data_IF_437120216933
#
_entry.id   IF_437120216933
#
_cell.length_a   1.000
_cell.length_b   1.000
_cell.length_c   1.000
_cell.angle_alpha   90.00
_cell.angle_beta   90.00
_cell.angle_gamma   90.00
#
_symmetry.space_group_name_H-M   'P 1'
#
loop_
_entity.id
_entity.type
_entity.pdbx_description
1 polymer ?
#
# COMPACT_ATOMS: atom_id res chain seq x y z
N UNK A 1 6.48 -7.34 8.80
CA UNK A 1 5.70 -7.70 9.85
C UNK A 1 5.46 -7.00 11.12
N UNK A 2 7.14 -6.63 11.56
CA UNK A 2 7.17 -5.80 12.81
C UNK A 2 6.60 -4.57 12.67
N UNK A 3 6.62 -4.06 11.65
CA UNK A 3 5.90 -2.15 11.08
C UNK A 3 4.78 -2.79 11.73
N UNK A 4 4.56 -3.60 11.02
CA UNK A 4 2.47 -4.04 11.21
C UNK A 4 2.33 -4.05 12.36
N UNK A 5 3.17 -4.76 13.27
CA UNK A 5 2.59 -5.00 14.76
C UNK A 5 2.23 -6.69 14.55
N UNK A 6 2.14 -7.23 13.69
CA UNK A 6 2.04 -8.89 13.68
C UNK A 6 3.21 -10.03 14.36
N UNK A 7 4.02 -8.92 14.40
CA UNK A 7 5.62 -9.63 15.26
C UNK A 7 6.42 -8.40 15.84
N UNK A 8 6.67 -9.20 17.40
CA UNK A 8 7.39 -8.24 18.00
C UNK A 8 8.73 -8.42 17.41
N UNK A 9 9.29 -6.75 17.59
CA UNK A 9 10.81 -6.28 16.98
C UNK A 9 11.46 -6.64 18.53
N UNK A 10 12.74 -7.20 18.29
CA UNK A 10 13.78 -7.95 19.44
C UNK A 10 14.26 -6.90 20.14
N UNK A 11 14.23 -5.37 18.98
CA UNK A 11 14.53 -4.30 20.01
C UNK A 11 14.48 -3.59 18.67
N UNK A 12 15.41 -2.15 18.99
CA UNK A 12 14.96 -0.90 18.52
C UNK A 12 13.33 -0.12 18.43
N UNK A 13 12.76 0.95 17.73
CA UNK A 13 12.24 1.41 18.03
C UNK A 13 11.28 1.70 16.60
N UNK A 14 9.67 2.08 16.80
CA UNK A 14 9.22 2.45 15.35
C UNK A 14 8.08 3.67 16.05
N UNK A 15 8.28 4.76 14.91
CA UNK A 15 7.52 5.60 15.44
C UNK A 15 6.48 6.29 14.26
N UNK A 16 5.42 6.56 14.45
CA UNK A 16 4.43 7.08 13.64
C UNK A 16 4.42 8.49 14.20
N UNK A 17 4.09 9.51 13.20
CA UNK A 17 4.07 10.79 13.31
C UNK A 17 4.62 11.31 14.80
N UNK A 18 6.26 11.17 15.47
CA UNK A 18 7.16 11.09 16.58
C UNK A 18 6.28 10.31 17.32
N UNK A 19 5.28 9.36 17.95
CA UNK A 19 5.03 8.43 18.62
C UNK A 19 5.20 7.28 18.57
N UNK A 20 5.89 6.85 19.16
CA UNK A 20 5.96 5.58 19.50
C UNK A 20 5.17 4.21 19.75
N UNK A 21 5.30 3.75 18.66
CA UNK A 21 4.51 2.59 18.35
C UNK A 21 4.85 0.70 18.41
N UNK A 22 5.83 1.22 18.66
CA UNK A 22 7.04 -0.45 18.84
C UNK A 22 6.03 -1.32 19.55
N UNK A 23 5.61 -1.41 20.93
CA UNK A 23 4.78 -2.52 21.58
C UNK A 23 2.96 -2.34 21.32
N UNK A 24 2.89 -1.53 20.89
CA UNK A 24 1.37 -1.09 20.58
C UNK A 24 1.11 -2.59 19.03
N UNK A 25 -0.36 -3.20 19.43
CA UNK A 25 -0.70 -4.02 18.81
C UNK A 25 -1.26 -3.66 17.33
N UNK A 26 -0.85 -4.36 16.48
CA UNK A 26 -1.61 -3.87 14.87
C UNK A 26 -3.03 -3.19 15.37
N UNK A 27 -4.27 -3.68 15.60
CA UNK A 27 -5.50 -2.62 15.91
C UNK A 27 -5.12 -1.27 16.06
N UNK A 28 -4.34 -0.84 17.44
CA UNK A 28 -4.05 0.33 17.93
C UNK A 28 -2.97 1.11 16.54
N UNK A 29 -2.60 0.28 16.00
CA UNK A 29 -1.55 0.98 14.42
C UNK A 29 -2.65 1.15 13.42
N UNK A 30 -3.24 0.79 13.41
CA UNK A 30 -4.66 0.99 12.45
C UNK A 30 -5.58 1.68 12.97
N UNK A 31 -5.63 2.53 14.42
CA UNK A 31 -7.27 3.04 14.56
C UNK A 31 -5.51 4.78 14.49
N UNK A 32 -4.36 4.67 14.31
CA UNK A 32 -3.56 5.74 14.34
C UNK A 32 -2.79 5.37 12.81
N UNK A 33 -3.44 5.49 12.15
CA UNK A 33 -3.58 5.30 10.59
C UNK A 33 -2.79 4.69 9.97
N UNK A 34 -2.42 3.79 10.29
CA UNK A 34 -1.34 2.51 9.59
C UNK A 34 -1.99 1.06 9.52
N UNK A 35 -1.85 1.36 7.78
CA UNK A 35 -2.80 0.02 7.38
C UNK A 35 -1.71 -0.92 6.67
N UNK A 36 -2.67 -2.19 6.62
CA UNK A 36 -1.51 -3.32 5.85
C UNK A 36 -2.80 -3.68 4.55
N UNK A 37 -1.93 -3.88 3.58
CA UNK A 37 -2.47 -4.62 2.42
C UNK A 37 -1.33 -5.58 2.40
N UNK A 38 -1.54 -7.03 2.89
CA UNK A 38 -1.23 -8.11 2.68
C UNK A 38 -0.62 -8.74 1.34
N UNK A 39 -0.18 -9.06 0.74
CA UNK A 39 -0.17 -10.27 -0.48
C UNK A 39 -1.63 -11.23 -0.93
N UNK A 40 -1.32 -11.96 -0.18
CA UNK A 40 -2.67 -12.25 -0.29
C UNK A 40 -4.28 -11.90 -0.30
N UNK A 41 -5.22 -12.12 -0.86
CA UNK A 41 -6.62 -11.38 -0.89
C UNK A 41 -7.10 -11.05 0.68
N UNK A 42 -7.26 -10.46 0.86
CA UNK A 42 -7.93 -9.63 2.39
C UNK A 42 -9.51 -9.29 1.98
N UNK A 43 -9.84 -9.39 0.65
CA UNK A 43 -11.63 -8.37 0.85
C UNK A 43 -12.88 -10.24 2.15
N UNK A 44 -13.26 -9.69 2.35
CA UNK A 44 -14.82 -10.23 2.83
C UNK A 44 -15.43 -11.13 1.44
N UNK A 45 -14.78 -12.59 0.88
CA UNK A 45 -15.15 -12.92 0.34
C UNK A 45 -16.73 -13.40 -0.15
N UNK A 46 -17.45 -13.48 0.97
CA UNK A 46 -19.01 -13.27 0.92
C UNK A 46 -19.53 -11.93 0.47
N UNK A 47 -19.01 -10.84 1.43
CA UNK A 47 -19.75 -9.37 0.99
C UNK A 47 -19.98 -9.11 -0.55
N UNK A 48 -20.42 -7.82 -1.21
CA UNK A 48 -20.31 -7.30 -2.26
C UNK A 48 -19.24 -6.55 -2.02
N UNK A 49 -18.74 -5.80 -3.70
CA UNK A 49 -17.79 -4.83 -3.19
C UNK A 49 -18.58 -3.35 -2.39
N UNK A 50 -19.48 -2.93 -2.41
CA UNK A 50 -20.17 -1.88 -1.89
C UNK A 50 -20.08 -2.32 -0.05
N UNK A 51 -20.25 -3.71 0.32
CA UNK A 51 -20.68 -4.08 1.86
C UNK A 51 -19.12 -4.17 2.04
N UNK A 52 -18.04 -4.48 1.39
CA UNK A 52 -16.65 -4.61 1.73
C UNK A 52 -15.95 -3.23 2.70
N UNK A 53 -16.77 -2.09 1.40
CA UNK A 53 -16.05 -0.60 1.94
C UNK A 53 -16.66 -0.21 2.83
N UNK A 54 -18.64 -0.25 2.94
CA UNK A 54 -19.20 -0.03 3.90
C UNK A 54 -18.86 -0.55 5.07
N UNK A 55 -18.29 -1.50 5.26
CA UNK A 55 -17.64 -2.48 6.50
C UNK A 55 -16.82 -1.84 7.07
N UNK A 56 -16.50 -0.80 6.76
CA UNK A 56 -15.05 -0.05 7.13
C UNK A 56 -15.85 1.19 7.13
N UNK A 57 -16.31 2.01 6.47
CA UNK A 57 -16.61 3.08 7.18
C UNK A 57 -18.00 3.30 8.21
N UNK A 58 -18.48 1.97 8.19
CA UNK A 58 -19.07 2.22 9.99
C UNK A 58 -18.46 2.15 10.98
N UNK A 59 -17.28 1.85 10.77
CA UNK A 59 -16.33 1.75 12.07
C UNK A 59 -15.63 2.91 12.03
N UNK A 60 -15.85 3.95 11.25
CA UNK A 60 -14.95 5.52 10.84
C UNK A 60 -15.53 6.15 12.61
N UNK A 61 -15.41 7.59 12.36
CA UNK A 61 -15.78 8.34 13.29
C UNK A 61 -15.59 9.29 12.56
N UNK A 62 -16.70 10.98 12.75
CA UNK A 62 -16.29 12.43 12.21
C UNK A 62 -14.91 12.95 12.90
N UNK A 63 -14.91 14.10 12.41
CA UNK A 63 -14.11 14.66 13.41
C UNK A 63 -14.74 15.37 14.94
N UNK A 64 -15.50 15.23 15.04
CA UNK A 64 -16.03 15.26 16.55
C UNK A 64 -16.30 14.23 17.23
N UNK A 65 -15.85 13.10 16.59
CA UNK A 65 -15.35 11.79 17.42
C UNK A 65 -16.40 11.04 17.09
N UNK A 66 -17.69 11.39 16.57
CA UNK A 66 -18.82 10.61 16.63
C UNK A 66 -18.76 9.21 15.55
N UNK A 67 -19.83 8.53 15.77
CA UNK A 67 -19.84 7.69 14.19
C UNK A 67 -20.21 8.57 13.10
N UNK A 68 -19.82 7.97 11.96
CA UNK A 68 -20.15 8.73 10.88
C UNK A 68 -21.32 8.34 10.47
N UNK A 69 -22.51 9.09 10.13
CA UNK A 69 -23.76 8.89 9.97
C UNK A 69 -24.32 8.33 8.20
N UNK A 70 -25.35 8.04 8.15
CA UNK A 70 -25.59 7.30 6.66
C UNK A 70 -25.54 7.91 5.89
N UNK A 71 -25.78 9.68 5.71
CA UNK A 71 -25.12 10.38 4.39
C UNK A 71 -23.62 10.41 4.40
N UNK A 72 -23.03 10.69 5.44
CA UNK A 72 -21.67 10.46 5.28
C UNK A 72 -20.70 9.19 4.33
N UNK A 73 -21.70 8.31 5.50
CA UNK A 73 -20.99 6.83 4.61
C UNK A 73 -21.21 6.60 3.06
N UNK A 74 -22.56 6.89 2.72
CA UNK A 74 -22.74 7.02 1.67
C UNK A 74 -22.14 8.04 0.59
N UNK A 75 -21.50 9.40 0.64
CA UNK A 75 -21.00 10.23 0.21
C UNK A 75 -19.60 9.95 -0.05
N UNK A 76 -19.46 9.11 1.25
CA UNK A 76 -17.79 8.51 0.93
C UNK A 76 -17.49 7.12 0.17
N UNK A 77 -18.48 6.01 0.75
CA UNK A 77 -18.63 5.27 -0.12
C UNK A 77 -18.43 5.57 -2.01
N UNK A 78 -19.35 6.08 -2.57
CA UNK A 78 -19.31 6.77 -3.77
C UNK A 78 -18.35 7.19 -4.30
N UNK A 79 -18.03 8.48 -3.43
CA UNK A 79 -16.42 8.76 -4.05
C UNK A 79 -15.48 7.47 -3.77
N UNK A 80 -15.25 6.69 -3.23
CA UNK A 80 -14.49 5.71 -3.37
C UNK A 80 -14.32 4.78 -4.52
N UNK A 81 -15.95 4.01 -4.50
CA UNK A 81 -16.20 3.74 -5.96
C UNK A 81 -16.02 4.35 -7.01
N UNK A 82 -16.11 6.14 -7.10
CA UNK A 82 -15.52 6.48 -8.14
C UNK A 82 -13.89 6.58 -8.48
N UNK A 83 -13.23 6.69 -7.78
CA UNK A 83 -12.01 7.13 -7.68
C UNK A 83 -11.24 5.56 -7.98
N UNK A 84 -11.79 4.21 -7.72
CA UNK A 84 -11.15 2.92 -7.82
C UNK A 84 -11.61 2.57 -9.21
N UNK A 85 -12.54 3.15 -10.08
CA UNK A 85 -13.35 2.68 -11.10
C UNK A 85 -14.24 1.28 -10.78
N UNK A 86 -14.97 1.05 -9.50
CA UNK A 86 -15.42 -0.07 -9.12
C UNK A 86 -17.00 -0.07 -9.29
N UNK A 87 -17.33 1.10 -9.65
CA UNK A 87 -18.97 1.42 -9.21
C UNK A 87 -19.54 0.02 -10.34
N UNK A 88 -19.22 -0.18 -11.41
CA UNK A 88 -19.67 -1.04 -12.18
C UNK A 88 -19.91 -2.41 -11.74
N UNK A 89 -19.24 -2.77 -10.71
CA UNK A 89 -19.09 -3.78 -9.88
C UNK A 89 -19.59 -3.78 -8.79
N UNK A 90 -19.78 -2.48 -8.17
CA UNK A 90 -20.23 -2.80 -7.04
C UNK A 90 -21.46 -3.47 -6.35
N UNK A 91 -22.43 -4.16 -6.75
CA UNK A 91 -23.40 -5.64 -6.54
C UNK A 91 -22.46 -6.76 -6.76
N UNK A 92 -21.05 -6.51 -7.13
CA UNK A 92 -20.73 -7.95 -7.05
C UNK A 92 -19.94 -8.75 -6.25
N UNK A 93 -20.43 -9.88 -5.52
CA UNK A 93 -20.02 -10.56 -4.52
C UNK A 93 -17.94 -10.98 -4.74
N UNK A 94 -17.57 -10.46 -3.73
CA UNK A 94 -15.78 -10.33 -3.87
C UNK A 94 -15.29 -11.43 -4.47
N UNK A 95 -15.66 -12.89 -4.02
CA UNK A 95 -15.07 -14.08 -4.45
C UNK A 95 -15.56 -14.19 -6.41
N UNK A 96 -15.94 -13.86 -6.67
CA UNK A 96 -16.24 -14.01 -8.37
C UNK A 96 -15.24 -12.62 -9.08
N UNK A 97 -14.42 -11.32 -8.40
CA UNK A 97 -13.62 -10.72 -8.73
C UNK A 97 -12.72 -10.90 -9.59
N UNK A 98 -12.15 -10.28 -10.43
CA UNK A 98 -10.80 -10.72 -11.24
C UNK A 98 -9.87 -9.91 -10.25
N UNK A 99 -8.65 -10.37 -10.19
CA UNK A 99 -7.44 -9.99 -9.64
C UNK A 99 -7.29 -8.55 -9.64
N UNK A 100 -7.46 -7.71 -10.52
CA UNK A 100 -7.27 -6.40 -10.96
C UNK A 100 -8.73 -5.41 -9.96
N UNK A 101 -9.72 -5.69 -10.12
CA UNK A 101 -11.02 -5.75 -9.46
C UNK A 101 -10.91 -5.70 -7.92
N UNK A 102 -10.32 -7.08 -7.35
CA UNK A 102 -10.09 -7.48 -6.13
C UNK A 102 -9.27 -6.46 -5.25
N UNK A 103 -8.04 -6.41 -6.42
CA UNK A 103 -6.94 -5.43 -5.22
C UNK A 103 -7.64 -3.70 -5.57
N UNK A 104 -8.32 -3.24 -6.51
CA UNK A 104 -9.00 -2.14 -6.48
C UNK A 104 -9.75 -1.78 -5.10
N UNK A 105 -10.67 -3.26 -4.86
CA UNK A 105 -11.85 -2.93 -3.80
C UNK A 105 -11.00 -3.16 -2.18
N UNK A 106 -9.67 -4.13 -2.17
CA UNK A 106 -9.20 -3.67 -0.83
C UNK A 106 -8.70 -2.30 -1.09
N UNK A 107 -8.10 -1.63 -1.71
CA UNK A 107 -6.98 -0.58 -1.89
C UNK A 107 -8.70 0.33 -1.53
N UNK A 108 -9.82 0.36 -1.84
CA UNK A 108 -10.97 1.06 -1.53
C UNK A 108 -10.99 1.01 -0.32
N UNK A 109 -11.01 -0.05 0.40
CA UNK A 109 -11.22 -0.60 1.99
C UNK A 109 -10.36 -0.19 2.57
N UNK A 110 -9.08 -0.31 2.53
CA UNK A 110 -7.91 0.48 2.62
C UNK A 110 -8.17 2.23 2.88
N UNK A 111 -9.16 2.53 2.11
CA UNK A 111 -8.58 3.95 1.87
C UNK A 111 -10.04 4.47 3.09
N UNK A 112 -10.70 3.73 2.99
CA UNK A 112 -12.05 4.22 3.85
C UNK A 112 -11.42 3.99 5.27
N UNK A 113 -10.68 3.33 5.73
CA UNK A 113 -10.15 4.21 6.99
C UNK A 113 -9.35 5.28 7.27
N UNK A 114 -9.36 6.10 6.13
CA UNK A 114 -8.48 7.32 6.10
C UNK A 114 -7.49 7.07 6.87
N UNK A 115 -6.33 6.27 6.33
CA UNK A 115 -4.56 5.85 6.65
C UNK A 115 -3.89 7.30 6.40
N UNK A 116 -3.13 7.24 6.93
CA UNK A 116 -2.10 8.52 7.15
C UNK A 116 -0.86 7.32 6.26
N UNK A 117 -0.67 5.95 6.21
CA UNK A 117 0.68 5.25 6.08
C UNK A 117 0.11 3.86 5.44
N UNK A 118 0.48 3.61 4.30
CA UNK A 118 -0.46 2.21 3.86
C UNK A 118 0.94 1.25 3.40
N UNK A 119 1.03 -0.11 3.93
CA UNK A 119 2.46 -0.54 3.70
C UNK A 119 1.53 -1.74 2.54
N UNK A 120 2.56 -1.97 1.73
CA UNK A 120 1.90 -3.06 0.32
C UNK A 120 2.77 -3.61 0.82
N UNK A 121 2.52 -5.22 0.90
CA UNK A 121 3.80 -6.32 0.94
C UNK A 121 3.22 -7.27 -0.30
N UNK A 122 4.52 -7.27 -0.89
CA UNK A 122 4.76 -7.55 -2.44
C UNK A 122 3.68 -7.15 -2.99
N UNK A 123 3.53 -5.78 -3.78
CA UNK A 123 2.48 -5.97 -4.23
C UNK A 123 2.18 -6.45 -6.30
N UNK A 124 3.48 -6.48 -6.74
CA UNK A 124 4.25 -6.94 -8.07
C UNK A 124 4.41 -8.23 -8.40
N UNK A 125 4.16 -9.32 -7.07
CA UNK A 125 5.11 -10.50 -6.98
C UNK A 125 3.62 -10.71 -7.95
N UNK A 126 4.21 -11.98 -9.00
CA UNK A 126 3.25 -12.74 -9.56
C UNK A 126 2.09 -11.92 -10.57
N UNK A 127 2.28 -10.62 -10.02
CA UNK A 127 1.36 -9.94 -11.29
C UNK A 127 1.54 -9.99 -12.94
N UNK A 128 0.41 -9.70 -14.09
CA UNK A 128 1.02 -9.30 -14.73
C UNK A 128 1.02 -7.79 -15.74
N UNK A 129 1.63 -7.84 -16.61
CA UNK A 129 2.02 -5.83 -17.06
C UNK A 129 1.16 -5.00 -17.20
N UNK A 130 -0.30 -5.81 -17.15
CA UNK A 130 -1.43 -4.78 -16.87
C UNK A 130 -1.61 -4.26 -15.66
N UNK A 131 -1.59 -5.50 -14.56
CA UNK A 131 -2.19 -5.23 -13.44
C UNK A 131 -0.86 -4.35 -12.72
N UNK A 132 0.73 -4.63 -13.41
CA UNK A 132 2.00 -3.53 -12.64
C UNK A 132 1.58 -2.30 -12.91
N UNK A 133 0.82 -2.12 -14.30
CA UNK A 133 0.30 -0.79 -14.06
C UNK A 133 -0.74 0.15 -13.52
N UNK A 134 -1.92 -0.78 -13.27
CA UNK A 134 -2.78 -0.39 -12.52
C UNK A 134 -2.47 -0.52 -11.20
N UNK A 135 -1.59 -1.33 -10.30
CA UNK A 135 -1.03 -0.94 -9.08
C UNK A 135 -0.06 0.48 -8.74
N UNK A 136 0.68 0.75 -9.94
CA UNK A 136 1.37 2.04 -10.24
C UNK A 136 0.44 2.93 -10.10
N UNK A 137 -0.83 3.32 -10.52
CA UNK A 137 -1.85 4.53 -10.98
C UNK A 137 -2.14 4.12 -9.39
N UNK A 138 -2.67 3.18 -8.82
CA UNK A 138 -3.31 3.33 -7.28
C UNK A 138 -1.83 3.73 -6.43
N UNK A 139 -0.62 3.73 -6.39
CA UNK A 139 0.13 4.29 -5.69
C UNK A 139 -0.01 5.91 -6.13
N UNK A 140 0.40 5.98 -7.27
CA UNK A 140 -0.11 7.27 -7.41
C UNK A 140 -1.49 7.92 -6.96
N UNK A 141 -2.10 7.48 -6.72
CA UNK A 141 -3.61 7.74 -6.50
C UNK A 141 -3.32 8.39 -4.19
N UNK A 142 -2.47 7.21 -4.24
CA UNK A 142 -2.37 7.19 -2.58
C UNK A 142 -1.13 8.46 -1.97
N UNK A 143 -0.40 8.77 -3.25
CA UNK A 143 0.30 9.88 -3.58
C UNK A 143 0.19 10.85 -3.20
N UNK A 144 -0.74 11.56 -4.08
CA UNK A 144 -1.62 12.71 -4.22
C UNK A 144 -2.62 12.92 -3.26
N UNK A 145 -3.39 11.76 -2.61
CA UNK A 145 -3.77 12.06 -1.20
C UNK A 145 -2.51 12.35 -0.13
N UNK A 146 -1.74 12.41 -0.15
CA UNK A 146 -0.61 12.84 0.86
C UNK A 146 -0.27 11.25 1.93
N UNK A 147 -0.59 10.18 1.05
CA UNK A 147 -0.59 9.13 2.39
C UNK A 147 0.56 8.22 1.78
N UNK A 148 1.18 8.11 3.07
CA UNK A 148 2.47 7.81 3.10
C UNK A 148 2.62 6.46 2.27
N UNK A 149 3.50 5.74 1.38
CA UNK A 149 3.24 4.26 0.65
C UNK A 149 4.98 4.05 1.37
N UNK A 150 4.43 2.60 2.35
CA UNK A 150 5.96 1.72 2.38
C UNK A 150 5.47 0.64 1.59
N UNK A 151 6.57 0.04 0.05
CA UNK A 151 6.43 -1.53 -0.02
C UNK A 151 7.49 -2.27 -0.03
N UNK A 152 7.20 -3.39 0.29
CA UNK A 152 8.21 -4.71 0.26
C UNK A 152 8.26 -5.27 -1.01
N UNK A 153 8.78 -5.42 -1.69
CA UNK A 153 8.57 -6.24 -2.89
C UNK A 153 10.53 -6.62 -3.69
N UNK A 154 10.51 -7.85 -4.07
CA UNK A 154 11.63 -8.38 -4.68
C UNK A 154 11.80 -8.16 -6.20
N UNK A 155 10.60 -7.66 -6.72
CA UNK A 155 10.89 -6.74 -8.11
C UNK A 155 11.19 -5.17 -8.55
N UNK A 156 12.73 -5.25 -8.43
CA UNK A 156 13.53 -4.46 -7.95
C UNK A 156 13.32 -3.34 -9.66
N UNK A 157 12.95 -3.93 -10.39
CA UNK A 157 12.24 -2.86 -11.75
C UNK A 157 11.07 -1.84 -11.50
N UNK A 158 10.40 -2.73 -10.95
CA UNK A 158 8.83 -1.98 -10.18
C UNK A 158 8.80 -1.45 -9.66
N UNK A 159 9.31 -1.53 -8.07
CA UNK A 159 9.83 -0.90 -6.94
C UNK A 159 10.59 0.43 -7.20
N UNK A 160 11.65 0.26 -8.24
CA UNK A 160 12.43 1.58 -8.50
C UNK A 160 11.54 2.54 -9.40
N UNK A 161 10.66 1.95 -9.86
CA UNK A 161 9.76 2.85 -10.90
C UNK A 161 8.70 3.67 -10.10
N UNK A 162 8.35 3.29 -9.46
CA UNK A 162 7.45 3.94 -8.30
C UNK A 162 7.63 4.32 -7.02
N UNK A 163 8.58 3.93 -6.22
CA UNK A 163 9.30 4.50 -5.26
C UNK A 163 10.35 5.97 -5.46
N UNK A 164 10.56 6.46 -4.03
CA UNK A 164 11.03 8.30 -4.54
C UNK A 164 12.10 7.36 -3.60
N UNK A 165 12.72 6.76 -2.79
CA UNK A 165 13.48 6.32 -2.26
C UNK A 165 13.55 4.74 -1.96
N UNK A 166 14.79 4.32 -1.53
CA UNK A 166 14.64 2.18 -1.28
C UNK A 166 15.74 2.12 -0.37
N UNK A 167 15.40 0.97 0.27
CA UNK A 167 16.55 0.38 1.25
C UNK A 167 16.39 -0.80 0.52
N UNK A 168 17.62 -1.42 0.52
CA UNK A 168 17.71 -2.88 -0.27
C UNK A 168 18.65 -3.59 1.12
N UNK A 169 18.19 -4.43 1.51
CA UNK A 169 18.24 -5.66 2.49
C UNK A 169 18.93 -7.10 2.12
N UNK A 170 20.25 -7.12 2.70
CA UNK A 170 20.71 -8.37 2.61
C UNK A 170 21.26 -9.03 3.75
N UNK A 171 20.77 -9.80 3.74
CA UNK A 171 21.41 -10.90 5.40
C UNK A 171 20.68 -9.89 6.75
N UNK A 172 19.44 -9.27 6.31
CA UNK A 172 19.10 -8.84 7.71
C UNK A 172 19.58 -7.68 7.87
N UNK A 173 20.71 -6.92 6.88
CA UNK A 173 21.32 -5.86 7.23
C UNK A 173 21.02 -4.69 5.94
N UNK A 174 21.04 -3.70 6.21
CA UNK A 174 20.82 -2.72 5.54
C UNK A 174 21.96 -2.34 4.39
N UNK A 175 21.81 -3.15 3.24
CA UNK A 175 23.34 -2.78 2.71
C UNK A 175 23.37 -1.77 1.66
N UNK A 176 22.03 -1.18 1.34
CA UNK A 176 22.29 0.42 1.03
C UNK A 176 20.75 1.05 0.99
N UNK A 177 20.89 2.74 1.12
CA UNK A 177 19.63 3.07 0.86
C UNK A 177 20.00 4.32 0.25
N UNK A 178 18.84 5.23 -0.69
CA UNK A 178 18.51 6.07 -1.66
C UNK A 178 18.18 6.65 -2.43
N UNK A 179 18.17 7.74 -3.33
CA UNK A 179 17.17 7.58 -4.79
C UNK A 179 17.27 6.44 -5.33
N UNK A 180 16.61 5.90 -6.05
CA UNK A 180 16.64 4.34 -7.18
C UNK A 180 17.51 5.11 -7.85
N UNK A 181 18.12 6.08 -8.76
CA UNK A 181 18.76 6.84 -9.38
C UNK A 181 20.26 6.21 -9.29
N UNK A 182 20.40 6.64 -7.57
CA UNK A 182 21.65 6.56 -7.10
C UNK A 182 22.12 4.79 -7.39
N UNK A 183 21.11 4.31 -6.21
CA UNK A 183 21.10 2.97 -5.70
C UNK A 183 21.19 1.65 -7.24
N UNK A 184 20.70 2.21 -8.68
CA UNK A 184 20.99 1.76 -9.77
C UNK A 184 22.39 1.48 -10.19
N UNK A 185 23.04 2.83 -9.67
CA UNK A 185 24.40 2.74 -10.30
C UNK A 185 25.59 2.23 -9.59
N UNK A 186 24.95 2.06 -8.15
CA UNK A 186 25.92 1.39 -6.90
C UNK A 186 26.61 0.41 -7.33
N UNK A 187 27.88 -0.19 -7.34
CA UNK A 187 28.45 -1.01 -8.00
C UNK A 187 28.32 -2.11 -6.71
N UNK A 188 27.88 -1.93 -5.65
CA UNK A 188 28.05 -3.24 -4.44
C UNK A 188 26.45 -3.54 -4.66
N UNK A 189 25.50 -2.47 -5.51
CA UNK A 189 24.14 -3.11 -5.79
C UNK A 189 23.67 -3.53 -6.54
N UNK A 190 24.66 -3.17 -7.59
CA UNK A 190 24.78 -3.91 -8.87
C UNK A 190 25.45 -5.44 -8.76
N UNK A 191 26.31 -5.88 -8.23
CA UNK A 191 27.32 -7.11 -8.07
C UNK A 191 25.89 -8.08 -7.19
N UNK A 192 25.84 -7.48 -5.88
CA UNK A 192 25.31 -8.34 -5.35
C UNK A 192 23.53 -8.55 -5.16
N UNK A 193 22.47 -7.80 -6.09
CA UNK A 193 21.52 -7.52 -5.62
C UNK A 193 21.09 -7.28 -7.43
N UNK A 194 21.32 -6.34 -8.17
CA UNK A 194 20.39 -6.24 -9.35
C UNK A 194 21.27 -7.45 -10.65
N UNK A 195 22.25 -7.57 -10.68
CA UNK A 195 23.01 -8.01 -12.22
C UNK A 195 23.79 -7.21 -12.75
N UNK A 196 24.79 -7.50 -13.76
CA UNK A 196 25.37 -6.53 -14.45
C UNK A 196 24.70 -5.87 -15.50
N UNK A 197 23.57 -6.79 -15.78
CA UNK A 197 22.90 -6.63 -16.81
C UNK A 197 21.61 -5.62 -16.39
N UNK A 198 21.23 -5.27 -15.08
CA UNK A 198 20.33 -4.80 -15.17
C UNK A 198 20.64 -2.89 -15.44
N UNK A 199 19.37 -3.02 -16.85
CA UNK A 199 18.99 -1.28 -16.98
C UNK A 199 18.02 -0.05 -16.29
N UNK A 200 18.36 0.55 -15.92
CA UNK A 200 17.70 1.45 -15.57
C UNK A 200 17.27 2.34 -16.05
N UNK A 201 15.94 3.03 -16.63
CA UNK A 201 15.87 4.07 -17.24
C UNK A 201 15.84 5.54 -16.74
N UNK A 202 17.46 5.79 -16.89
CA UNK A 202 17.87 7.22 -16.86
C UNK A 202 16.46 7.81 -17.64
N UNK A 203 16.01 8.90 -16.93
CA UNK A 203 14.65 10.03 -17.61
C UNK A 203 15.35 10.91 -18.15
N UNK A 204 16.28 10.78 -18.97
CA UNK A 204 17.07 11.73 -19.77
C UNK A 204 16.21 13.11 -19.29
N UNK A 205 17.30 14.20 -18.93
CA UNK A 205 17.23 15.60 -18.63
C UNK A 205 16.81 16.41 -20.34
N UNK A 206 15.58 16.62 -21.05
CA UNK A 206 15.36 16.80 -21.30
C UNK A 206 16.66 18.27 -21.41
N UNK A 207 17.44 18.56 -22.29
CA UNK A 207 17.79 19.45 -22.85
C UNK A 207 16.94 20.94 -23.42
#
# INVERSE_FOLDING_TARGET
>A
YMVVGLIVADGGSIYLDGKDITHLPIYRRAHMGLTYLPQEASVFRSLTVEDNIRAILELQKNENGKPLSKTEINERLESLLDELSIQNIRTNVAMSLSGGERRRTEIARSLAASPKFILLDEPFAGVDPIAVSEIRNIIRILKERNIGVLITDHNVRETFKTCDHAYIISDGNVLAAGVPEELSNNETVRKIYLGEEFDYPTTGKKQ
#
